data_IF_509943898609
#
_entry.id   IF_509943898609
#
_cell.length_a   1.000
_cell.length_b   1.000
_cell.length_c   1.000
_cell.angle_alpha   90.00
_cell.angle_beta   90.00
_cell.angle_gamma   90.00
#
_symmetry.space_group_name_H-M   'P 1'
#
loop_
_entity.id
_entity.type
_entity.pdbx_description
1 polymer ?
#
# COMPACT_ATOMS: atom_id res chain seq x y z
N UNK A 1 10.31 -17.59 58.96
CA UNK A 1 10.79 -18.48 57.72
C UNK A 1 9.28 -18.64 57.21
N UNK A 2 8.95 -17.83 56.30
CA UNK A 2 8.41 -18.54 55.04
C UNK A 2 8.17 -17.13 54.47
N UNK A 3 8.78 -17.51 53.48
CA UNK A 3 8.51 -16.19 51.72
C UNK A 3 7.22 -16.53 50.60
N UNK A 4 6.85 -15.88 50.58
CA UNK A 4 5.67 -15.92 49.61
C UNK A 4 6.14 -14.94 48.73
N UNK A 5 6.08 -15.46 47.39
CA UNK A 5 6.85 -15.65 46.22
C UNK A 5 5.23 -15.07 45.47
N UNK A 6 5.15 -13.85 44.96
CA UNK A 6 4.43 -13.10 44.19
C UNK A 6 4.75 -13.63 42.50
N UNK A 7 4.15 -14.55 41.87
CA UNK A 7 4.28 -14.40 40.61
C UNK A 7 3.36 -14.00 39.57
N UNK A 8 3.63 -12.76 39.43
CA UNK A 8 2.85 -11.84 38.03
C UNK A 8 3.62 -12.67 37.02
N UNK A 9 2.32 -13.23 36.27
CA UNK A 9 2.45 -13.26 35.06
C UNK A 9 2.05 -12.54 33.94
N UNK A 10 2.91 -11.83 33.56
CA UNK A 10 2.69 -10.84 32.08
C UNK A 10 1.73 -11.92 30.76
N UNK A 11 1.25 -11.98 30.93
CA UNK A 11 0.23 -12.14 29.39
C UNK A 11 0.61 -10.94 28.66
N UNK A 12 1.91 -11.35 27.48
CA UNK A 12 2.43 -10.38 26.48
C UNK A 12 1.13 -10.68 25.40
N UNK A 13 0.41 -9.34 25.45
CA UNK A 13 -0.99 -9.48 24.51
C UNK A 13 -0.09 -9.38 23.10
N UNK A 14 0.20 -9.87 22.50
CA UNK A 14 0.63 -9.84 20.68
C UNK A 14 -0.60 -9.54 20.28
N UNK A 15 -0.28 -8.22 19.36
CA UNK A 15 -1.66 -7.72 18.76
C UNK A 15 -1.75 -8.61 17.37
N UNK A 16 -3.26 -9.13 17.04
CA UNK A 16 -3.93 -10.10 16.31
C UNK A 16 -3.97 -8.80 15.39
N UNK A 17 -2.84 -9.01 14.04
CA UNK A 17 -3.43 -7.79 13.17
C UNK A 17 -4.73 -8.78 12.06
N UNK A 18 -5.79 -8.36 12.42
CA UNK A 18 -6.87 -8.57 11.91
C UNK A 18 -6.80 -8.44 10.24
N UNK A 19 -6.59 -9.99 9.92
CA UNK A 19 -6.38 -9.49 8.09
C UNK A 19 -8.14 -9.45 7.54
N UNK A 20 -7.70 -9.08 6.65
CA UNK A 20 -8.60 -8.15 6.25
C UNK A 20 -9.63 -9.30 5.32
N UNK A 21 -11.01 -9.06 5.76
CA UNK A 21 -11.91 -10.66 5.36
C UNK A 21 -12.55 -9.76 3.57
N UNK A 22 -11.96 -8.40 3.25
CA UNK A 22 -13.01 -8.00 1.86
C UNK A 22 -11.81 -8.36 0.66
N UNK A 23 -12.79 -9.19 -0.34
CA UNK A 23 -11.75 -9.59 -1.37
C UNK A 23 -10.61 -8.71 -2.09
N UNK A 24 -10.92 -7.38 -2.22
CA UNK A 24 -10.55 -6.47 -2.33
C UNK A 24 -8.61 -6.00 -2.02
N UNK A 25 -8.85 -6.06 -0.76
CA UNK A 25 -7.77 -5.81 0.48
C UNK A 25 -6.97 -6.95 0.55
N UNK A 26 -7.73 -8.59 0.07
CA UNK A 26 -6.65 -9.40 -0.11
C UNK A 26 -5.92 -9.82 -1.30
N UNK A 27 -6.63 -9.10 -2.18
CA UNK A 27 -6.28 -9.20 -3.73
C UNK A 27 -4.69 -7.93 -3.72
N UNK A 28 -4.89 -6.90 -2.93
CA UNK A 28 -4.22 -6.45 -3.21
C UNK A 28 -3.07 -6.34 -2.20
N UNK A 29 -3.18 -7.16 -1.62
CA UNK A 29 -2.16 -7.99 -0.30
C UNK A 29 -1.16 -8.96 -1.10
N UNK A 30 -2.16 -9.89 -2.15
CA UNK A 30 -1.60 -10.74 -2.73
C UNK A 30 -0.89 -10.24 -3.86
N UNK A 31 -0.84 -9.00 -4.38
CA UNK A 31 0.03 -8.42 -5.83
C UNK A 31 0.98 -7.75 -4.70
N UNK A 32 0.75 -7.09 -3.59
CA UNK A 32 1.91 -6.23 -2.94
C UNK A 32 2.95 -6.93 -2.47
N UNK A 33 2.82 -8.50 -2.27
CA UNK A 33 3.80 -9.46 -1.57
C UNK A 33 4.50 -10.01 -3.04
N UNK A 34 4.01 -10.11 -4.18
CA UNK A 34 4.64 -10.38 -5.08
C UNK A 34 5.27 -9.04 -6.49
N UNK A 35 5.55 -7.85 -5.35
CA UNK A 35 5.93 -6.37 -5.97
C UNK A 35 4.91 -6.42 -7.17
N UNK A 36 3.57 -6.09 -6.95
CA UNK A 36 2.69 -5.33 -7.73
C UNK A 36 2.77 -6.26 -9.29
N UNK A 37 3.60 -7.38 -9.40
CA UNK A 37 3.65 -7.65 -10.98
C UNK A 37 3.33 -9.38 -10.32
N UNK A 38 2.39 -10.21 -10.92
CA UNK A 38 2.24 -11.41 -10.72
C UNK A 38 1.88 -12.63 -12.16
N UNK A 39 2.49 -13.12 -12.48
CA UNK A 39 3.19 -14.24 -13.63
C UNK A 39 1.44 -15.22 -13.62
N UNK A 40 1.04 -15.16 -15.08
CA UNK A 40 -0.48 -15.60 -14.69
C UNK A 40 -0.60 -17.26 -14.69
N UNK A 41 0.80 -18.10 -14.80
CA UNK A 41 0.79 -19.40 -14.12
C UNK A 41 1.14 -19.31 -12.95
N UNK A 42 1.48 -17.85 -11.88
CA UNK A 42 1.39 -18.56 -10.22
C UNK A 42 0.07 -17.83 -9.83
N UNK A 43 -0.74 -17.20 -10.74
CA UNK A 43 -2.06 -16.33 -10.09
C UNK A 43 -2.38 -17.47 -9.03
N UNK A 44 -2.63 -18.63 -9.82
CA UNK A 44 -4.23 -19.46 -8.82
C UNK A 44 -3.65 -19.92 -7.47
N UNK A 45 -2.15 -20.07 -7.32
CA UNK A 45 -1.59 -20.37 -6.21
C UNK A 45 -1.43 -19.36 -5.46
N UNK A 46 -1.18 -17.95 -5.67
CA UNK A 46 -0.75 -16.89 -4.60
C UNK A 46 -2.07 -16.89 -4.57
N UNK A 47 -3.07 -16.74 -5.55
CA UNK A 47 -4.57 -16.44 -4.22
C UNK A 47 -5.18 -17.25 -3.69
N UNK A 48 -5.36 -18.27 -3.91
CA UNK A 48 -5.89 -19.58 -3.53
C UNK A 48 -4.93 -19.73 -1.82
N UNK A 49 -3.72 -19.31 -1.90
CA UNK A 49 -2.74 -19.54 -0.46
C UNK A 49 -3.75 -18.60 0.25
N UNK A 50 -4.34 -17.58 0.11
CA UNK A 50 -4.63 -16.18 0.51
C UNK A 50 -6.52 -16.34 1.03
N UNK A 51 -7.16 -17.78 0.55
CA UNK A 51 -8.38 -18.14 0.46
C UNK A 51 -9.08 -17.00 -0.54
N UNK A 52 -8.67 -16.82 -1.42
CA UNK A 52 -9.77 -15.98 -2.58
C UNK A 52 -10.33 -16.93 -3.72
N UNK A 53 -11.30 -17.01 -3.39
CA UNK A 53 -12.04 -17.82 -4.56
C UNK A 53 -11.76 -17.09 -5.92
N UNK A 54 -11.43 -18.21 -7.01
CA UNK A 54 -11.12 -17.21 -8.58
C UNK A 54 -12.46 -15.90 -9.04
N UNK A 55 -13.91 -16.35 -8.52
CA UNK A 55 -14.33 -15.39 -8.92
C UNK A 55 -14.24 -14.12 -7.95
N UNK A 56 -14.09 -14.15 -6.97
CA UNK A 56 -13.91 -12.66 -6.67
C UNK A 56 -12.73 -12.07 -6.71
N UNK A 57 -11.55 -12.67 -7.40
CA UNK A 57 -10.44 -12.33 -7.95
C UNK A 57 -10.91 -11.91 -9.08
N UNK A 58 -11.61 -12.41 -10.10
CA UNK A 58 -12.17 -12.08 -11.29
C UNK A 58 -12.88 -10.51 -11.12
N UNK A 59 -13.77 -10.47 -10.11
CA UNK A 59 -14.61 -9.43 -10.10
C UNK A 59 -13.56 -7.66 -9.62
N UNK A 60 -12.46 -8.13 -8.87
CA UNK A 60 -11.26 -7.15 -8.18
C UNK A 60 -10.66 -6.93 -9.35
N UNK A 61 -10.25 -7.64 -10.17
CA UNK A 61 -9.15 -7.37 -11.31
C UNK A 61 -9.86 -6.53 -12.31
N UNK A 62 -11.42 -7.22 -12.93
CA UNK A 62 -11.96 -6.39 -13.69
C UNK A 62 -12.38 -5.02 -13.70
N UNK A 63 -12.63 -4.73 -12.23
CA UNK A 63 -13.05 -3.53 -11.67
C UNK A 63 -11.78 -2.69 -11.55
N UNK A 64 -10.90 -2.88 -11.27
CA UNK A 64 -9.18 -2.77 -11.83
C UNK A 64 -8.97 -2.08 -12.79
N UNK A 65 -9.15 -3.20 -13.85
CA UNK A 65 -8.86 -3.03 -15.56
C UNK A 65 -9.64 -1.98 -16.63
N UNK A 66 -11.16 -1.55 -15.84
CA UNK A 66 -12.08 -1.02 -16.23
C UNK A 66 -11.65 0.58 -15.55
N UNK A 67 -10.97 0.83 -14.41
CA UNK A 67 -10.43 1.63 -13.96
C UNK A 67 -8.82 2.34 -14.24
N UNK A 68 -8.58 1.36 -15.19
CA UNK A 68 -7.18 2.14 -16.22
C UNK A 68 -5.73 1.68 -15.25
N UNK A 69 -6.32 1.33 -13.66
CA UNK A 69 -5.12 0.92 -12.40
C UNK A 69 -4.92 -0.90 -12.41
N UNK A 70 -5.44 -1.73 -13.45
CA UNK A 70 -4.40 -3.00 -13.56
C UNK A 70 -4.36 -3.17 -15.41
N UNK A 71 -3.73 -4.46 -15.25
CA UNK A 71 -3.55 -4.71 -16.95
C UNK A 71 -2.77 -6.11 -16.83
N UNK A 72 -2.58 -6.47 -18.15
CA UNK A 72 -1.94 -7.71 -18.47
C UNK A 72 -0.94 -7.36 -19.75
N UNK A 73 0.45 -7.11 -19.43
CA UNK A 73 1.48 -7.38 -20.15
C UNK A 73 2.36 -8.84 -20.37
N UNK A 74 1.97 -9.60 -21.14
CA UNK A 74 2.56 -10.65 -21.61
C UNK A 74 1.61 -12.09 -20.98
N UNK A 75 2.27 -12.36 -19.98
CA UNK A 75 1.66 -13.34 -19.25
C UNK A 75 2.32 -12.91 -17.64
N UNK A 76 2.06 -11.19 -17.33
CA UNK A 76 2.43 -10.49 -16.17
C UNK A 76 1.08 -9.72 -16.13
N UNK A 77 0.53 -10.21 -15.23
CA UNK A 77 -0.97 -9.23 -14.50
C UNK A 77 -0.14 -8.44 -13.66
N UNK A 78 0.05 -7.31 -14.15
CA UNK A 78 0.35 -5.57 -13.05
C UNK A 78 -0.69 -4.67 -12.45
N UNK A 79 -0.69 -4.03 -11.62
CA UNK A 79 -0.99 -3.01 -11.01
C UNK A 79 -0.47 -1.52 -11.09
N UNK A 80 -1.32 -0.81 -11.18
CA UNK A 80 -0.31 1.00 -11.03
C UNK A 80 0.01 0.78 -10.11
N UNK A 81 0.76 1.80 -9.85
CA UNK A 81 1.32 2.60 -8.30
C UNK A 81 0.85 3.08 -8.25
N UNK A 82 -0.69 3.58 -8.51
CA UNK A 82 -1.50 4.29 -7.68
C UNK A 82 -2.02 3.93 -6.69
N UNK A 83 -2.33 2.01 -6.84
CA UNK A 83 -2.92 1.51 -6.15
C UNK A 83 -1.89 0.12 -5.14
N UNK A 84 -1.01 -0.02 -6.04
CA UNK A 84 0.59 -0.44 -5.59
C UNK A 84 1.12 0.13 -4.77
N UNK A 85 0.94 1.49 -4.55
CA UNK A 85 2.76 2.08 -3.53
C UNK A 85 3.45 1.85 -4.12
N UNK A 86 4.59 1.86 -3.09
CA UNK A 86 6.09 1.71 -3.31
C UNK A 86 6.47 0.25 -2.94
N UNK A 87 5.22 -0.53 -3.05
CA UNK A 87 6.17 -2.32 -2.96
C UNK A 87 6.33 -2.65 -3.89
N UNK A 88 6.41 -2.02 -5.57
CA UNK A 88 7.39 -2.80 -6.32
C UNK A 88 8.45 -1.73 -6.30
N UNK A 89 8.76 -1.17 -5.57
CA UNK A 89 9.84 -0.32 -5.86
C UNK A 89 10.84 0.04 -5.08
N UNK A 90 12.33 -0.28 -5.85
CA UNK A 90 13.34 -0.45 -4.31
C UNK A 90 13.85 1.18 -3.23
N UNK A 91 13.98 0.58 -2.00
CA UNK A 91 14.14 1.70 -1.33
C UNK A 91 14.99 3.39 -1.34
N UNK A 92 16.11 2.60 -2.25
CA UNK A 92 16.63 3.81 -3.12
C UNK A 92 16.27 4.24 -3.86
N UNK A 93 15.45 3.85 -4.78
CA UNK A 93 14.37 4.48 -5.89
C UNK A 93 13.91 5.89 -5.16
N UNK A 94 14.28 6.75 -5.00
CA UNK A 94 13.56 8.10 -4.55
C UNK A 94 12.45 8.79 -5.74
N UNK A 95 12.99 8.43 -7.02
CA UNK A 95 12.18 9.00 -7.99
C UNK A 95 11.06 8.45 -7.96
N UNK A 96 11.40 7.03 -8.52
CA UNK A 96 9.67 6.27 -8.62
C UNK A 96 9.31 6.18 -7.71
N UNK A 97 9.91 6.59 -5.68
CA UNK A 97 8.40 6.23 -5.01
C UNK A 97 8.03 8.15 -4.59
N UNK A 98 8.47 8.67 -5.22
CA UNK A 98 8.04 10.28 -5.05
C UNK A 98 6.81 10.33 -6.45
N UNK A 99 6.99 9.74 -7.68
CA UNK A 99 5.73 9.03 -8.34
C UNK A 99 4.74 8.69 -7.84
N UNK A 100 5.33 7.34 -7.32
CA UNK A 100 3.93 6.45 -6.41
C UNK A 100 3.45 6.90 -5.62
N UNK A 101 4.14 7.99 -4.76
CA UNK A 101 3.03 9.04 -3.53
C UNK A 101 2.27 9.97 -4.02
N UNK A 102 2.59 10.56 -5.25
CA UNK A 102 2.00 10.96 -6.19
C UNK A 102 0.87 10.58 -6.60
N UNK A 103 0.80 9.44 -7.02
CA UNK A 103 -0.40 8.57 -7.88
C UNK A 103 -1.75 8.52 -6.82
N UNK A 104 -0.48 7.95 -5.52
CA UNK A 104 -1.21 7.47 -4.42
C UNK A 104 -2.06 8.14 -4.07
N UNK A 105 -1.49 9.38 -3.57
CA UNK A 105 -2.83 10.27 -2.88
C UNK A 105 -3.20 11.44 -3.84
N UNK A 106 -3.08 11.49 -5.31
CA UNK A 106 -4.59 11.54 -6.47
C UNK A 106 -5.07 10.86 -6.28
N UNK A 107 -5.55 9.49 -6.38
CA UNK A 107 -6.46 8.32 -5.96
C UNK A 107 -7.10 8.15 -4.69
N UNK A 108 -6.53 8.97 -3.51
CA UNK A 108 -7.09 9.40 -2.40
C UNK A 108 -7.48 10.56 -2.15
N UNK A 109 -7.68 11.39 -2.95
CA UNK A 109 -8.53 12.60 -3.06
C UNK A 109 -7.84 13.44 -3.13
N UNK A 110 -6.55 13.85 -3.63
CA UNK A 110 -5.72 14.67 -3.42
C UNK A 110 -4.96 15.70 -2.30
N UNK A 111 -5.32 15.30 -1.38
CA UNK A 111 -5.38 15.87 -0.21
C UNK A 111 -5.11 14.84 0.56
N UNK A 112 -4.08 14.66 2.07
CA UNK A 112 -3.36 13.54 2.26
C UNK A 112 -3.27 14.55 4.01
N UNK A 113 -4.07 14.23 5.05
CA UNK A 113 -3.31 15.08 5.99
C UNK A 113 -2.59 13.86 7.07
N UNK A 114 -1.72 14.19 8.11
CA UNK A 114 -0.58 13.60 8.78
C UNK A 114 -1.31 12.67 9.31
N UNK A 115 -2.74 12.09 10.31
CA UNK A 115 -3.81 11.13 10.16
C UNK A 115 -3.74 9.66 9.29
N UNK A 116 -4.24 10.48 8.16
CA UNK A 116 -4.43 9.76 7.13
C UNK A 116 -3.40 8.90 6.33
N UNK A 117 -1.93 9.84 6.29
CA UNK A 117 -0.73 9.26 6.08
C UNK A 117 -0.14 7.70 6.82
N UNK A 118 -0.40 8.32 8.04
CA UNK A 118 0.06 7.13 9.38
C UNK A 118 -0.93 6.15 9.17
N UNK A 119 -2.09 6.12 8.44
CA UNK A 119 -3.20 4.80 8.35
C UNK A 119 -2.73 4.40 6.87
N UNK A 120 -2.62 5.02 5.65
CA UNK A 120 -2.85 4.74 4.22
C UNK A 120 -1.52 4.39 3.65
N UNK A 121 -0.35 5.37 3.93
CA UNK A 121 0.92 4.86 3.70
C UNK A 121 1.78 4.26 3.54
N UNK A 122 1.68 3.94 5.14
CA UNK A 122 2.44 2.44 5.76
C UNK A 122 1.94 1.10 5.02
N UNK A 123 0.93 0.60 5.44
CA UNK A 123 0.31 -0.42 4.15
C UNK A 123 0.56 -0.35 3.00
N UNK A 124 0.79 1.08 2.15
CA UNK A 124 0.99 1.16 0.81
C UNK A 124 2.74 1.65 0.37
N UNK A 125 3.33 1.10 1.41
CA UNK A 125 4.67 0.77 1.38
C UNK A 125 6.10 1.85 1.45
N UNK A 126 5.53 3.09 1.65
CA UNK A 126 5.68 4.42 2.57
C UNK A 126 6.13 3.74 3.82
N UNK A 127 7.50 4.66 4.22
CA UNK A 127 7.77 4.78 5.42
C UNK A 127 7.67 6.28 6.04
N UNK A 128 7.47 6.13 7.48
CA UNK A 128 7.98 7.78 7.89
C UNK A 128 8.96 8.64 7.36
N UNK A 129 10.11 7.57 7.68
CA UNK A 129 11.40 8.14 7.64
C UNK A 129 11.54 8.73 6.11
N UNK A 130 11.23 8.17 5.07
CA UNK A 130 11.69 8.44 3.75
C UNK A 130 10.75 10.13 3.64
N UNK A 131 9.47 9.76 4.22
CA UNK A 131 8.22 10.86 3.73
C UNK A 131 8.81 12.35 3.75
N UNK A 132 9.39 13.24 4.38
CA UNK A 132 10.19 14.34 4.55
C UNK A 132 11.00 14.46 3.08
N UNK A 133 11.66 13.39 2.59
CA UNK A 133 12.50 13.57 1.18
C UNK A 133 11.67 13.53 -0.03
N UNK A 134 10.32 12.59 0.22
CA UNK A 134 9.17 12.60 -0.73
C UNK A 134 8.63 13.81 -1.34
N UNK A 135 8.19 14.40 -0.32
CA UNK A 135 7.50 15.45 -0.10
C UNK A 135 8.56 16.72 -0.73
N UNK A 136 9.40 16.78 -0.19
CA UNK A 136 10.34 17.99 -0.76
C UNK A 136 10.87 18.37 -2.03
N UNK A 137 11.14 16.90 -2.53
CA UNK A 137 10.92 16.44 -4.11
C UNK A 137 9.84 16.96 -4.89
N UNK A 138 8.54 16.32 -4.28
CA UNK A 138 7.41 16.54 -5.07
C UNK A 138 7.34 18.55 -5.02
N UNK A 139 7.33 19.11 -4.13
CA UNK A 139 7.35 20.99 -4.06
C UNK A 139 8.44 21.00 -4.53
N UNK A 140 9.47 20.59 -5.12
CA UNK A 140 10.65 21.27 -5.53
C UNK A 140 10.60 20.88 -7.34
N UNK A 141 9.50 20.11 -7.85
CA UNK A 141 9.01 19.95 -9.10
C UNK A 141 7.83 20.62 -9.34
N UNK A 142 7.47 20.99 -8.66
CA UNK A 142 6.01 22.11 -8.43
C UNK A 142 4.82 21.01 -8.76
N UNK A 143 5.07 19.82 -8.27
CA UNK A 143 4.12 18.99 -8.35
C UNK A 143 3.15 18.49 -7.15
N UNK A 144 3.78 19.30 -5.90
CA UNK A 144 2.65 19.38 -4.34
C UNK A 144 3.11 20.59 -3.87
N UNK A 145 2.38 20.79 -2.58
CA UNK A 145 2.55 22.09 -2.00
C UNK A 145 1.71 21.40 -0.89
N UNK A 146 2.82 22.09 0.59
CA UNK A 146 2.79 21.32 1.86
C UNK A 146 1.83 22.75 2.20
N UNK A 147 0.57 22.07 3.35
CA UNK A 147 0.16 22.74 4.25
C UNK A 147 0.39 22.01 5.40
N UNK A 148 0.69 23.59 6.51
CA UNK A 148 1.23 22.90 7.83
C UNK A 148 -0.26 22.36 8.44
N UNK A 149 -0.54 21.44 9.49
CA UNK A 149 0.49 21.04 9.90
C UNK A 149 1.27 19.79 9.11
N UNK A 150 0.66 19.12 7.90
CA UNK A 150 1.43 17.96 7.22
C UNK A 150 0.34 17.21 5.77
N UNK A 151 -0.67 18.46 5.44
CA UNK A 151 -1.18 18.33 4.15
C UNK A 151 0.01 17.88 3.04
N UNK A 152 -0.27 17.26 2.60
CA UNK A 152 0.10 17.18 1.26
C UNK A 152 -1.24 17.27 -0.13
N UNK A 153 -1.06 18.65 -0.70
CA UNK A 153 -2.26 18.77 -1.91
C UNK A 153 -1.28 18.67 -3.29
N UNK A 154 -1.73 17.83 -3.98
CA UNK A 154 -1.08 17.89 -5.72
C UNK A 154 -1.81 19.17 -6.43
N UNK A 155 -0.73 19.58 -7.27
CA UNK A 155 -1.48 20.74 -8.53
C UNK A 155 -1.77 19.62 -9.85
N UNK A 156 -1.89 20.70 -10.95
CA UNK A 156 -2.86 20.33 -12.18
C UNK A 156 -3.82 19.17 -12.77
N UNK A 157 -3.22 17.86 -12.32
CA UNK A 157 -4.02 16.34 -12.50
C UNK A 157 -4.84 16.29 -11.17
N UNK A 158 -5.07 17.52 -10.02
CA UNK A 158 -5.58 17.81 -9.42
C UNK A 158 -6.01 19.49 -9.00
#
# INVERSE_FOLDING_TARGET
>A
MRRLALILALAAATPLQAASTHPTAKVLEVMRENGCRLDVSRAEEAFSAHDLRPEDVSAVINSWAEQGVAGLDGSVFEIAPAICGAHGLAPEDTAGRADALYDFVGLNGCRMIEEEAQIKLRPAGFTQAEMPDLIARLVDQGRAYQEDPYVIVIGDAC
#
